data_IF_873721061367
#
_entry.id   IF_873721061367
#
_cell.length_a   1.000
_cell.length_b   1.000
_cell.length_c   1.000
_cell.angle_alpha   90.00
_cell.angle_beta   90.00
_cell.angle_gamma   90.00
#
_symmetry.space_group_name_H-M   'P 1'
#
loop_
_entity.id
_entity.type
_entity.pdbx_description
1 polymer ?
#
# COMPACT_ATOMS: atom_id res chain seq x y z
N UNK A 1 -5.96 -8.16 -9.99
CA UNK A 1 -6.62 -8.91 -9.26
C UNK A 1 -5.38 -8.28 -7.83
N UNK A 2 -5.10 -8.18 -6.71
CA UNK A 2 -4.58 -8.70 -5.72
C UNK A 2 -5.25 -9.15 -4.26
N UNK A 3 -4.64 -10.49 -3.90
CA UNK A 3 -5.49 -11.08 -2.83
C UNK A 3 -3.96 -11.05 -1.85
N UNK A 4 -4.28 -11.18 -0.62
CA UNK A 4 -3.51 -11.38 0.72
C UNK A 4 -4.72 -12.20 1.58
N UNK A 5 -4.21 -13.45 1.88
CA UNK A 5 -4.99 -14.02 3.08
C UNK A 5 -4.18 -14.34 4.77
N UNK A 6 -4.48 -14.27 5.28
CA UNK A 6 -4.17 -14.55 6.37
C UNK A 6 -2.65 -13.91 6.97
N UNK A 7 -2.27 -12.78 6.67
CA UNK A 7 -0.93 -12.29 6.57
C UNK A 7 -0.48 -12.25 8.24
N UNK A 8 0.52 -12.60 8.44
CA UNK A 8 0.98 -12.46 9.61
C UNK A 8 2.70 -11.91 9.69
N UNK A 9 2.99 -11.23 9.93
CA UNK A 9 4.50 -10.99 10.27
C UNK A 9 4.93 -10.71 11.67
N UNK A 10 6.01 -11.28 12.16
CA UNK A 10 6.82 -10.93 13.04
C UNK A 10 8.15 -10.85 13.06
N UNK A 11 8.67 -9.81 13.55
CA UNK A 11 9.98 -9.55 14.06
C UNK A 11 10.40 -10.17 15.47
N UNK A 12 12.15 -10.46 15.49
CA UNK A 12 12.58 -10.79 16.88
C UNK A 12 12.76 -12.40 16.60
N UNK A 13 13.83 -12.66 17.57
CA UNK A 13 13.85 -13.95 17.59
C UNK A 13 12.94 -15.35 18.28
N UNK A 14 13.22 -16.61 18.16
CA UNK A 14 12.38 -17.21 18.98
C UNK A 14 12.19 -17.22 20.25
N UNK A 15 10.74 -17.26 20.86
CA UNK A 15 10.76 -16.63 22.53
C UNK A 15 10.73 -15.13 22.67
N UNK A 16 10.74 -14.44 21.63
CA UNK A 16 10.59 -12.87 22.26
C UNK A 16 10.01 -12.08 20.98
N UNK A 17 9.37 -12.77 19.97
CA UNK A 17 9.11 -12.46 18.72
C UNK A 17 8.04 -11.13 18.81
N UNK A 18 7.92 -10.63 18.26
CA UNK A 18 6.71 -9.14 18.25
C UNK A 18 5.96 -9.36 16.68
N UNK A 19 4.61 -9.74 16.67
CA UNK A 19 3.92 -9.68 15.72
C UNK A 19 3.24 -8.07 15.69
N UNK A 20 3.59 -7.92 14.14
CA UNK A 20 3.63 -6.51 13.56
C UNK A 20 2.41 -6.94 13.18
N UNK A 21 1.92 -8.05 11.85
CA UNK A 21 0.56 -8.03 11.60
C UNK A 21 0.01 -9.00 11.36
N UNK A 22 -1.29 -9.17 11.73
CA UNK A 22 -2.13 -10.55 12.58
C UNK A 22 -3.15 -11.40 11.70
N UNK A 23 -2.79 -11.73 10.77
CA UNK A 23 -3.91 -12.48 10.02
C UNK A 23 -4.96 -11.60 9.38
N UNK A 24 -3.96 -10.71 8.90
CA UNK A 24 -4.72 -9.93 7.59
C UNK A 24 -4.96 -10.37 6.49
N UNK A 25 -6.38 -9.84 6.09
CA UNK A 25 -6.66 -10.40 4.87
C UNK A 25 -6.95 -9.12 4.17
N UNK A 26 -6.67 -8.93 2.97
CA UNK A 26 -7.30 -7.87 1.97
C UNK A 26 -7.43 -8.34 0.25
N UNK A 27 -8.35 -7.71 0.00
CA UNK A 27 -8.77 -8.24 -1.73
C UNK A 27 -8.74 -6.99 -2.41
N UNK A 28 -8.16 -6.65 -2.96
CA UNK A 28 -8.30 -5.47 -4.02
C UNK A 28 -8.70 -6.19 -5.79
N UNK A 29 -9.94 -5.48 -6.48
CA UNK A 29 -10.25 -5.84 -7.57
C UNK A 29 -9.13 -4.66 -8.55
N UNK A 30 -8.73 -5.18 -9.93
CA UNK A 30 -8.28 -4.41 -10.90
C UNK A 30 -8.41 -3.33 -10.93
N UNK A 31 -7.22 -2.05 -10.99
CA UNK A 31 -8.01 -0.36 -11.07
C UNK A 31 -8.39 0.31 -10.32
N UNK A 32 -8.68 -0.63 -8.83
CA UNK A 32 -9.03 0.71 -7.67
C UNK A 32 -7.84 0.76 -6.99
N UNK A 33 -8.39 1.94 -6.22
CA UNK A 33 -7.75 3.06 -5.33
C UNK A 33 -7.72 2.22 -3.57
N UNK A 34 -7.19 2.00 -3.42
CA UNK A 34 -7.78 1.54 -1.84
C UNK A 34 -6.70 2.38 -0.89
N UNK A 35 -7.94 3.28 -0.02
CA UNK A 35 -6.49 3.71 0.90
C UNK A 35 -6.28 3.23 2.51
N UNK A 36 -5.22 2.91 3.41
CA UNK A 36 -4.93 2.10 4.45
C UNK A 36 -4.77 3.11 5.27
N UNK A 37 -5.69 3.67 6.05
CA UNK A 37 -5.13 4.74 7.31
C UNK A 37 -4.53 3.54 8.51
N UNK A 38 -3.71 4.33 9.28
CA UNK A 38 -2.83 4.19 10.52
C UNK A 38 -2.22 4.69 10.84
N UNK A 39 -1.60 4.63 12.75
CA UNK A 39 -0.63 5.66 13.29
C UNK A 39 0.70 4.89 12.87
N UNK A 40 1.62 5.82 12.93
CA UNK A 40 2.92 5.20 12.70
C UNK A 40 3.36 4.22 13.68
N UNK A 41 4.15 3.42 12.73
CA UNK A 41 4.06 1.61 13.56
C UNK A 41 3.26 0.90 13.72
N UNK A 42 2.08 1.11 13.22
CA UNK A 42 1.10 0.38 12.85
C UNK A 42 1.46 -0.72 12.22
N UNK A 43 2.73 -0.46 11.29
CA UNK A 43 2.36 -2.00 10.02
C UNK A 43 2.21 -1.65 8.92
N UNK A 44 2.12 -0.36 8.74
CA UNK A 44 1.86 0.27 7.24
C UNK A 44 3.28 -0.48 6.18
N UNK A 45 4.43 0.27 6.49
CA UNK A 45 5.76 -0.42 5.88
C UNK A 45 5.76 -1.83 5.67
N UNK A 46 5.61 -2.38 6.22
CA UNK A 46 5.75 -3.79 6.91
C UNK A 46 4.43 -4.47 5.81
N UNK A 47 3.32 -4.18 5.76
CA UNK A 47 2.28 -4.36 4.99
C UNK A 47 2.63 -4.11 3.32
N UNK A 48 3.11 -3.00 3.20
CA UNK A 48 4.38 -2.97 1.53
C UNK A 48 5.00 -3.50 1.17
N UNK A 49 5.85 -3.91 2.13
CA UNK A 49 6.80 -4.95 1.45
C UNK A 49 5.92 -6.38 1.88
N UNK A 50 5.00 -6.69 2.25
CA UNK A 50 4.53 -7.88 2.06
C UNK A 50 4.02 -7.80 0.91
N UNK A 51 3.16 -7.14 0.15
CA UNK A 51 2.75 -7.12 -1.00
C UNK A 51 3.17 -6.54 -2.42
N UNK A 52 4.59 -5.97 -1.78
CA UNK A 52 5.58 -5.70 -3.30
C UNK A 52 6.45 -7.15 -3.12
N UNK A 53 6.31 -8.25 -2.63
CA UNK A 53 7.03 -9.34 -2.42
C UNK A 53 8.55 -8.99 -2.17
N UNK A 54 9.26 -7.85 -1.26
CA UNK A 54 10.29 -7.90 -0.97
C UNK A 54 9.78 -8.29 0.88
N UNK A 55 9.08 -8.83 1.62
CA UNK A 55 9.18 -9.48 2.67
C UNK A 55 8.21 -10.51 2.52
N UNK A 56 8.80 -11.91 2.70
CA UNK A 56 8.11 -13.19 2.88
C UNK A 56 7.20 -13.14 4.27
N UNK A 57 5.70 -13.32 4.76
CA UNK A 57 5.41 -13.17 5.57
C UNK A 57 5.25 -15.10 6.01
N UNK A 58 4.58 -14.67 7.33
CA UNK A 58 5.47 -16.14 8.58
C UNK A 58 4.12 -16.69 8.44
N UNK A 59 3.05 -16.24 8.25
CA UNK A 59 1.76 -17.21 7.86
C UNK A 59 1.15 -16.11 6.48
N UNK A 60 0.40 -17.21 5.73
CA UNK A 60 -0.76 -16.76 5.05
C UNK A 60 -0.10 -16.11 3.27
N UNK A 61 -0.31 -16.04 2.42
CA UNK A 61 -0.16 -15.82 0.62
C UNK A 61 -0.75 -14.34 0.60
N UNK A 62 0.59 -14.13 -0.30
CA UNK A 62 -0.24 -12.88 -1.41
C UNK A 62 0.03 -13.80 -2.81
N UNK A 63 -1.30 -13.61 -3.85
CA UNK A 63 -1.79 -13.58 -5.15
C UNK A 63 -1.85 -12.09 -5.58
N UNK A 64 -0.74 -12.18 -6.89
CA UNK A 64 -1.13 -10.84 -7.52
C UNK A 64 -0.96 -11.68 -8.94
N UNK A 65 -1.52 -10.38 -10.22
CA UNK A 65 -1.90 -10.74 -11.60
C UNK A 65 0.44 -11.09 -12.07
N UNK A 66 0.33 -11.41 -13.07
CA UNK A 66 1.67 -11.37 -13.63
C UNK A 66 2.15 -9.92 -14.01
N UNK A 67 2.46 -8.70 -13.12
CA UNK A 67 2.62 -7.32 -13.18
C UNK A 67 3.77 -7.19 -12.57
N UNK A 68 4.90 -5.79 -12.76
CA UNK A 68 5.48 -5.28 -11.75
C UNK A 68 4.74 -4.73 -10.63
N UNK A 69 5.16 -4.61 -9.47
CA UNK A 69 4.75 -3.87 -8.04
C UNK A 69 5.80 -2.50 -8.12
N UNK A 70 5.37 -1.28 -7.74
CA UNK A 70 5.94 -0.32 -7.52
C UNK A 70 5.58 0.01 -6.33
N UNK A 71 6.97 0.45 -5.00
CA UNK A 71 6.23 0.57 -4.04
C UNK A 71 7.82 2.25 -4.02
N UNK A 72 6.89 3.37 -3.18
CA UNK A 72 6.86 4.76 -3.15
C UNK A 72 7.55 4.87 -1.39
N UNK A 73 8.35 4.82 -1.35
CA UNK A 73 8.58 5.58 0.05
C UNK A 73 8.99 6.77 0.61
N UNK A 74 8.50 7.25 1.55
CA UNK A 74 8.78 8.79 1.80
C UNK A 74 10.35 9.45 1.61
N UNK A 75 10.83 7.99 2.15
CA UNK A 75 12.31 8.50 2.55
C UNK A 75 13.02 9.36 1.59
N UNK A 76 13.01 9.21 0.31
CA UNK A 76 13.69 9.89 -0.60
C UNK A 76 12.48 11.43 -0.70
N UNK A 77 13.64 12.61 -0.46
CA UNK A 77 13.17 13.68 -1.37
C UNK A 77 13.11 13.87 -2.52
N UNK A 78 11.68 13.50 -3.32
CA UNK A 78 11.09 13.50 -4.32
C UNK A 78 10.04 14.49 -4.21
N UNK A 79 9.88 15.66 -4.23
CA UNK A 79 9.12 16.36 -4.64
C UNK A 79 8.48 16.24 -5.85
N UNK A 80 9.96 15.64 -6.75
CA UNK A 80 9.31 15.77 -8.90
C UNK A 80 8.42 14.02 -8.36
N UNK A 81 7.44 14.54 -9.06
CA UNK A 81 6.59 13.62 -9.17
C UNK A 81 6.39 12.88 -10.64
N UNK A 82 7.60 13.69 -11.91
CA UNK A 82 7.30 12.94 -12.97
C UNK A 82 7.71 11.58 -13.37
N UNK A 83 9.25 11.39 -12.47
CA UNK A 83 9.06 9.75 -12.65
C UNK A 83 8.41 9.07 -12.18
N UNK A 84 7.29 8.88 -11.31
CA UNK A 84 5.85 8.33 -11.13
C UNK A 84 5.00 8.39 -12.25
N UNK A 85 4.87 10.07 -13.09
CA UNK A 85 3.94 9.80 -14.07
C UNK A 85 4.27 9.33 -15.05
N UNK A 86 5.65 9.19 -15.33
CA UNK A 86 6.25 7.72 -16.31
C UNK A 86 6.55 6.95 -15.78
N UNK A 87 6.57 6.22 -14.73
CA UNK A 87 6.22 4.99 -14.47
C UNK A 87 4.63 4.91 -14.62
N UNK A 88 3.68 5.66 -14.55
CA UNK A 88 2.46 5.03 -14.51
C UNK A 88 2.19 4.71 -16.38
N UNK A 89 2.88 5.20 -17.07
CA UNK A 89 3.04 4.79 -18.55
C UNK A 89 3.65 3.95 -18.76
N UNK A 90 4.15 3.55 -18.50
CA UNK A 90 4.75 1.90 -19.00
C UNK A 90 3.76 0.91 -18.87
N UNK A 91 3.84 -0.21 -19.87
CA UNK A 91 2.70 -1.35 -19.68
C UNK A 91 2.87 -1.89 -18.90
N UNK A 92 3.80 -2.35 -18.02
CA UNK A 92 4.62 -3.90 -17.40
C UNK A 92 4.40 -3.58 -15.61
N UNK A 93 3.73 -2.82 -15.57
CA UNK A 93 3.50 -2.63 -14.16
C UNK A 93 1.68 -2.77 -13.53
N UNK A 94 1.24 -2.73 -12.66
CA UNK A 94 -0.25 -3.04 -12.33
C UNK A 94 -0.40 -3.16 -11.01
N UNK A 95 0.53 -2.78 -9.38
CA UNK A 95 0.33 -2.02 -8.60
C UNK A 95 1.29 -1.17 -8.59
N UNK A 96 1.05 -0.18 -8.09
CA UNK A 96 1.58 0.75 -7.04
C UNK A 96 0.98 0.70 -5.66
N UNK A 97 1.92 0.85 -4.84
CA UNK A 97 2.19 1.40 -3.44
C UNK A 97 2.69 2.59 -2.80
N UNK A 98 2.09 3.75 -2.40
CA UNK A 98 2.36 5.09 -2.20
C UNK A 98 2.55 4.16 -0.52
N UNK A 99 3.51 4.33 0.05
CA UNK A 99 3.76 4.69 1.63
C UNK A 99 4.03 6.30 2.03
N UNK A 100 3.06 6.82 2.67
CA UNK A 100 3.46 8.39 2.55
C UNK A 100 3.46 8.53 4.08
N UNK A 101 3.82 7.72 5.04
CA UNK A 101 4.08 7.64 6.27
C UNK A 101 5.06 8.93 6.28
N UNK A 102 5.86 9.46 5.14
CA UNK A 102 6.65 10.01 5.53
C UNK A 102 7.30 11.05 4.14
N UNK A 103 5.95 10.77 3.02
CA UNK A 103 6.49 11.65 1.64
C UNK A 103 6.61 12.85 1.70
N UNK A 104 7.61 13.69 0.98
CA UNK A 104 7.39 14.58 0.89
C UNK A 104 7.04 15.48 -0.32
N UNK A 105 5.93 14.33 -0.82
CA UNK A 105 5.19 14.97 -2.04
C UNK A 105 3.99 15.36 -1.22
N UNK A 106 3.30 16.94 -1.45
CA UNK A 106 2.08 17.25 -1.74
C UNK A 106 0.62 16.52 -1.96
N UNK A 107 -0.68 16.51 -0.92
CA UNK A 107 -1.80 15.71 -1.29
C UNK A 107 -2.34 16.26 -2.48
N UNK A 108 -1.78 17.05 -3.27
CA UNK A 108 -2.14 17.33 -4.81
C UNK A 108 -1.85 16.70 -5.38
N UNK A 109 -0.37 16.27 -5.41
CA UNK A 109 0.63 15.63 -6.36
C UNK A 109 0.30 14.17 -6.42
N UNK A 110 0.10 13.93 -5.29
CA UNK A 110 -0.40 12.40 -4.72
C UNK A 110 -1.99 11.78 -5.38
N UNK A 111 -2.90 12.61 -5.24
CA UNK A 111 -4.41 12.74 -5.64
C UNK A 111 -3.94 12.91 -7.43
N UNK A 112 -2.56 13.38 -8.00
CA UNK A 112 -2.49 13.59 -9.58
C UNK A 112 -2.32 11.84 -9.67
N UNK A 113 -1.09 11.46 -8.82
CA UNK A 113 -0.74 10.18 -9.29
C UNK A 113 -1.54 8.89 -9.57
N UNK A 114 -2.60 9.09 -8.27
CA UNK A 114 -3.88 8.20 -7.66
C UNK A 114 -5.14 8.17 -8.97
N UNK A 115 -5.29 9.20 -9.65
CA UNK A 115 -6.06 9.86 -10.42
C UNK A 115 -5.63 9.27 -11.61
N UNK A 116 -4.26 9.41 -11.84
CA UNK A 116 -3.52 8.91 -13.22
C UNK A 116 -3.49 7.80 -13.26
N UNK A 117 -3.32 6.65 -12.10
CA UNK A 117 -3.53 5.69 -11.99
C UNK A 117 -4.48 4.75 -12.23
N UNK A 118 -5.75 5.24 -11.84
CA UNK A 118 -6.51 4.65 -11.94
C UNK A 118 -7.22 4.65 -13.41
N UNK A 119 -6.93 6.02 -14.47
CA UNK A 119 -7.03 5.61 -15.54
C UNK A 119 -6.42 4.93 -16.29
N UNK A 120 -5.30 4.59 -16.15
CA UNK A 120 -4.40 3.38 -16.37
C UNK A 120 -4.72 2.10 -16.23
N UNK A 121 -5.67 1.85 -15.53
CA UNK A 121 -6.43 0.72 -14.55
C UNK A 121 -5.71 -0.08 -13.92
N UNK A 122 -4.62 0.93 -12.98
CA UNK A 122 -3.67 0.40 -12.17
C UNK A 122 -3.95 -0.25 -10.92
N UNK A 123 -4.18 -1.03 -10.10
CA UNK A 123 -4.21 -1.13 -8.75
C UNK A 123 -3.08 -0.41 -7.80
N UNK A 124 -4.38 0.49 -7.14
CA UNK A 124 -3.17 1.43 -6.18
C UNK A 124 -3.65 1.46 -4.92
N UNK A 125 -2.20 1.42 -3.79
CA UNK A 125 -2.73 1.29 -2.37
C UNK A 125 -1.87 2.44 -2.03
N UNK A 126 -2.79 3.64 -0.96
CA UNK A 126 -2.02 4.72 -0.74
C UNK A 126 -2.03 4.13 0.76
N UNK A 127 -0.98 4.50 1.67
CA UNK A 127 -0.83 3.72 3.00
C UNK A 127 -0.23 5.27 3.38
N UNK A 128 -1.31 6.26 4.40
CA UNK A 128 -0.90 7.06 4.93
C UNK A 128 -1.56 7.27 6.08
N UNK A 129 -1.19 8.00 7.52
CA UNK A 129 -1.57 8.34 8.83
C UNK A 129 -3.14 9.07 8.61
N UNK A 130 -3.61 9.97 7.37
CA UNK A 130 -4.35 10.89 7.26
C UNK A 130 -5.01 10.61 5.92
N UNK A 131 -6.26 10.26 5.70
CA UNK A 131 -6.49 9.77 4.18
C UNK A 131 -7.76 11.06 3.87
N UNK A 132 -7.70 12.07 4.80
CA UNK A 132 -9.04 13.10 4.42
C UNK A 132 -8.83 14.11 3.04
N UNK A 133 -7.77 13.99 2.84
CA UNK A 133 -7.06 14.91 1.96
C UNK A 133 -7.37 14.23 0.36
N UNK A 134 -7.82 12.85 0.74
CA UNK A 134 -7.68 11.87 -0.63
C UNK A 134 -9.09 11.28 -0.95
N UNK A 135 -10.09 11.46 -0.35
CA UNK A 135 -11.17 10.67 -0.39
C UNK A 135 -12.13 10.51 -1.38
N UNK A 136 -11.74 11.17 -2.12
CA UNK A 136 -12.33 11.65 -4.16
C UNK A 136 -11.91 10.76 -4.21
N UNK A 137 -10.25 10.77 -4.52
CA UNK A 137 -9.76 9.46 -5.22
C UNK A 137 -9.83 7.87 -4.93
N UNK A 138 -10.13 7.77 -3.70
CA UNK A 138 -10.85 6.44 -2.93
C UNK A 138 -11.41 5.52 -3.59
N UNK A 139 -11.53 4.26 -4.56
CA UNK A 139 -12.72 3.29 -4.07
C UNK A 139 -12.86 2.53 -2.60
N UNK A 140 -12.20 2.46 -1.84
CA UNK A 140 -12.61 1.94 -0.48
C UNK A 140 -11.14 1.84 0.47
N UNK A 141 -11.64 2.49 1.71
CA UNK A 141 -10.61 2.67 2.86
C UNK A 141 -10.75 2.01 4.42
N UNK A 142 -9.80 1.80 4.68
CA UNK A 142 -9.18 0.49 5.50
C UNK A 142 -8.62 1.28 6.57
N UNK A 143 -8.94 0.84 8.18
CA UNK A 143 -7.74 1.51 9.09
C UNK A 143 -6.71 0.25 9.40
N UNK A 144 -5.43 0.33 9.73
CA UNK A 144 -4.96 -0.74 10.39
C UNK A 144 -4.67 -0.18 11.43
N UNK A 145 -5.20 -0.89 12.57
CA UNK A 145 -5.30 -0.86 14.01
C UNK A 145 -4.75 -2.32 14.44
N UNK A 146 -3.45 -2.22 15.42
CA UNK A 146 -2.88 -3.70 16.05
C UNK A 146 -2.69 -4.64 15.09
N UNK A 147 -2.21 -3.96 13.67
CA UNK A 147 -1.82 -5.32 12.96
C UNK A 147 -3.27 -5.79 12.28
N UNK A 148 -4.29 -5.52 12.13
CA UNK A 148 -5.25 -5.64 11.56
C UNK A 148 -6.29 -4.67 10.66
N UNK A 149 -6.66 -5.26 9.40
CA UNK A 149 -7.78 -4.29 8.67
C UNK A 149 -8.84 -4.36 8.84
N UNK A 150 -9.22 -3.48 9.27
CA UNK A 150 -10.89 -2.73 9.56
C UNK A 150 -11.13 -1.83 8.23
N UNK A 151 -12.19 -2.08 7.76
CA UNK A 151 -12.96 -1.55 6.80
C UNK A 151 -13.59 -0.39 7.18
N UNK A 152 -13.17 0.55 6.86
CA UNK A 152 -13.41 2.01 6.91
C UNK A 152 -14.87 2.36 6.23
N UNK A 153 -16.33 2.57 7.07
CA UNK A 153 -17.61 3.06 6.14
C UNK A 153 -17.42 4.54 5.83
#
# INVERSE_FOLDING_TARGET
MLLARDIVVSYGKKGGEVVVLRALNLNVSAGKVIGIEGDSKSGKSTLASVLVGDLQPKYGEVQKGEFKSILINGSKRHSNISPLLMALEQKNFGLLIIDDAETSINSENISLVLNKGRSANRTTILLSSNLEGYKDCLDTTFRLESGRLVLKK
#
